data_IF_164440921450
#
_entry.id   IF_164440921450
#
_cell.length_a   1.000
_cell.length_b   1.000
_cell.length_c   1.000
_cell.angle_alpha   90.00
_cell.angle_beta   90.00
_cell.angle_gamma   90.00
#
_symmetry.space_group_name_H-M   'P 1'
#
loop_
_entity.id
_entity.type
_entity.pdbx_description
1 polymer ?
#
# COMPACT_ATOMS: atom_id res chain seq x y z
N UNK A 1 -4.21 -1.47 -18.05
CA UNK A 1 -2.56 -2.01 -17.59
C UNK A 1 -2.47 -2.68 -16.34
N UNK A 2 -2.49 -4.32 -16.34
CA UNK A 2 -2.49 -5.11 -15.60
C UNK A 2 -0.95 -5.47 -14.77
N UNK A 3 -0.99 -4.98 -13.67
CA UNK A 3 0.06 -5.37 -12.96
C UNK A 3 0.06 -6.08 -11.82
N UNK A 4 0.92 -7.01 -11.71
CA UNK A 4 0.96 -8.46 -11.01
C UNK A 4 2.24 -7.77 -9.75
N UNK A 5 1.59 -7.66 -8.87
CA UNK A 5 2.62 -7.65 -7.71
C UNK A 5 2.94 -9.10 -7.04
N UNK A 6 3.75 -9.10 -7.56
CA UNK A 6 4.35 -10.81 -7.40
C UNK A 6 5.53 -11.28 -5.99
N UNK A 7 4.75 -12.12 -5.50
CA UNK A 7 5.84 -12.84 -4.51
C UNK A 7 5.91 -11.81 -2.91
N UNK A 8 5.01 -11.64 -2.17
CA UNK A 8 5.47 -10.66 -1.21
C UNK A 8 6.50 -11.60 -0.01
N UNK A 9 7.04 -10.83 0.35
CA UNK A 9 7.78 -11.36 1.78
C UNK A 9 6.42 -11.55 2.50
N UNK A 10 5.69 -10.71 2.61
CA UNK A 10 3.81 -10.97 3.42
C UNK A 10 3.28 -10.47 3.06
N UNK A 11 1.73 -10.62 3.06
CA UNK A 11 1.00 -9.66 3.09
C UNK A 11 -0.41 -10.07 3.31
N UNK A 12 -0.92 -8.71 3.79
CA UNK A 12 -2.19 -8.78 4.81
C UNK A 12 -3.66 -8.97 3.93
N UNK A 13 -3.86 -9.76 3.14
CA UNK A 13 -4.66 -9.98 2.32
C UNK A 13 -5.34 -11.85 1.97
N UNK A 14 -6.07 -12.65 2.61
CA UNK A 14 -6.67 -13.91 1.76
C UNK A 14 -6.51 -14.46 0.87
N UNK A 15 -5.90 -15.51 0.79
CA UNK A 15 -6.24 -16.20 -0.52
C UNK A 15 -5.14 -15.48 -2.00
N UNK A 16 -4.17 -14.75 -1.04
CA UNK A 16 -2.95 -13.85 -1.83
C UNK A 16 -1.90 -14.33 -1.76
N UNK A 17 -1.50 -15.62 -1.75
CA UNK A 17 -0.50 -16.16 -1.12
C UNK A 17 1.17 -15.75 -2.52
N UNK A 18 0.97 -15.53 -3.42
CA UNK A 18 1.56 -15.16 -5.09
C UNK A 18 1.21 -13.79 -4.91
N UNK A 19 0.61 -12.82 -4.23
CA UNK A 19 0.80 -11.40 -4.44
C UNK A 19 -1.00 -10.70 -5.05
N UNK A 20 -0.90 -10.28 -5.66
CA UNK A 20 -2.30 -9.31 -6.31
C UNK A 20 -1.93 -8.89 -7.13
N UNK A 21 -2.86 -8.79 -8.46
CA UNK A 21 -2.89 -8.37 -9.86
C UNK A 21 -4.16 -6.93 -9.46
N UNK A 22 -3.14 -5.84 -9.85
CA UNK A 22 -3.55 -4.68 -10.11
C UNK A 22 -4.01 -4.00 -11.46
N UNK A 23 -5.52 -3.42 -11.72
CA UNK A 23 -5.76 -3.24 -12.73
C UNK A 23 -6.78 -1.73 -12.24
N UNK A 24 -5.83 -0.64 -13.41
CA UNK A 24 -6.08 0.92 -12.61
C UNK A 24 -6.47 1.08 -11.27
N UNK A 25 -7.92 1.41 -10.93
CA UNK A 25 -7.68 1.82 -9.27
C UNK A 25 -8.40 0.76 -8.40
N UNK A 26 -8.54 -0.69 -9.20
CA UNK A 26 -8.83 -1.88 -8.26
C UNK A 26 -7.65 -3.16 -8.37
N UNK A 27 -7.89 -3.78 -7.00
CA UNK A 27 -7.81 -5.22 -6.87
C UNK A 27 -8.11 -5.78 -8.31
N UNK A 28 -7.58 -6.46 -9.07
CA UNK A 28 -8.57 -7.47 -9.91
C UNK A 28 -8.65 -8.81 -9.49
N UNK A 29 -7.39 -9.04 -9.06
CA UNK A 29 -7.37 -10.77 -8.43
C UNK A 29 -6.46 -10.78 -7.44
N UNK A 30 -6.89 -12.04 -6.09
CA UNK A 30 -5.91 -12.48 -5.74
C UNK A 30 -5.13 -13.54 -5.72
N UNK A 31 -3.63 -13.47 -6.01
CA UNK A 31 -3.47 -15.06 -6.30
C UNK A 31 -2.83 -16.04 -5.57
N UNK A 32 -3.90 -17.34 -5.09
CA UNK A 32 -3.11 -18.29 -4.30
C UNK A 32 -2.28 -18.82 -4.71
N UNK A 33 -1.67 -19.82 -3.89
CA UNK A 33 -0.69 -20.85 -3.53
C UNK A 33 -0.99 -21.43 -4.93
N UNK A 34 0.82 -21.79 -5.65
CA UNK A 34 0.25 -22.76 -6.71
C UNK A 34 -0.36 -21.74 -7.97
N UNK A 35 -0.70 -20.65 -8.31
CA UNK A 35 -1.78 -20.26 -8.98
C UNK A 35 -0.72 -19.12 -10.07
N UNK A 36 -0.93 -18.66 -11.13
CA UNK A 36 -0.74 -17.95 -11.56
C UNK A 36 -1.31 -17.17 -12.81
N UNK A 37 -1.25 -16.02 -12.46
CA UNK A 37 -2.33 -15.02 -13.11
C UNK A 37 -2.09 -14.92 -14.90
N UNK A 38 -3.34 -14.62 -15.78
CA UNK A 38 -2.53 -14.66 -17.12
C UNK A 38 -2.93 -12.91 -17.94
N UNK A 39 -2.55 -13.26 -18.85
CA UNK A 39 -2.81 -11.89 -19.57
C UNK A 39 -1.89 -10.51 -18.41
N UNK A 40 -0.93 -10.36 -17.91
CA UNK A 40 -0.21 -9.50 -17.14
C UNK A 40 0.25 -8.53 -18.23
N UNK A 41 0.66 -7.82 -18.46
CA UNK A 41 1.24 -6.21 -18.91
C UNK A 41 2.50 -6.13 -18.56
N UNK A 42 2.50 -6.05 -16.74
CA UNK A 42 3.99 -5.97 -15.79
C UNK A 42 3.88 -6.49 -14.78
N UNK A 43 5.09 -7.49 -14.07
CA UNK A 43 5.21 -8.20 -12.82
C UNK A 43 6.43 -6.63 -12.10
N UNK A 44 6.00 -6.74 -10.58
CA UNK A 44 6.73 -6.31 -9.82
C UNK A 44 6.94 -7.25 -8.98
N UNK A 45 8.28 -7.05 -8.49
CA UNK A 45 9.17 -8.67 -7.87
C UNK A 45 8.83 -8.01 -6.24
N UNK A 46 7.80 -8.19 -5.45
CA UNK A 46 8.12 -8.00 -4.05
C UNK A 46 8.56 -8.92 -3.35
N UNK A 47 9.49 -9.74 -3.61
CA UNK A 47 9.89 -10.30 -2.60
C UNK A 47 11.25 -10.01 -1.61
N UNK A 48 10.85 -8.56 -1.89
CA UNK A 48 11.63 -8.14 -0.60
C UNK A 48 10.68 -6.81 0.40
N UNK A 49 9.56 -7.23 0.10
CA UNK A 49 8.80 -6.06 0.36
C UNK A 49 7.32 -7.11 1.36
N UNK A 50 6.67 -6.18 1.99
CA UNK A 50 5.34 -6.48 2.79
C UNK A 50 4.58 -6.05 1.82
N UNK A 51 3.54 -5.82 1.59
CA UNK A 51 2.13 -5.74 1.08
C UNK A 51 0.93 -5.27 2.14
N UNK A 52 0.73 -4.44 2.29
CA UNK A 52 -0.81 -3.83 3.23
C UNK A 52 -1.53 -3.25 2.72
N UNK A 53 -3.19 -2.63 2.77
CA UNK A 53 -3.83 -2.01 2.73
C UNK A 53 -3.18 -0.89 3.06
N UNK A 54 -3.56 0.30 2.17
CA UNK A 54 -2.74 1.82 1.82
C UNK A 54 -3.63 2.40 3.29
N UNK A 55 -2.53 2.94 4.15
CA UNK A 55 -2.82 3.35 5.59
C UNK A 55 -4.34 4.52 5.58
N UNK A 56 -5.01 4.20 5.87
CA UNK A 56 -6.12 5.46 6.39
C UNK A 56 -5.63 6.63 7.39
N UNK A 57 -5.32 7.82 7.09
CA UNK A 57 -5.25 8.75 8.41
C UNK A 57 -6.59 9.65 8.81
N UNK A 58 -7.16 9.05 9.88
CA UNK A 58 -8.62 9.62 9.97
C UNK A 58 -8.49 10.67 10.39
N UNK A 59 -7.35 11.67 10.76
CA UNK A 59 -7.40 12.51 11.88
C UNK A 59 -5.89 13.28 11.28
N UNK A 60 -6.05 14.23 10.98
CA UNK A 60 -4.60 14.95 10.98
C UNK A 60 -5.05 17.05 10.61
N UNK A 61 -4.20 17.36 11.23
CA UNK A 61 -4.05 18.80 11.35
C UNK A 61 -2.99 19.40 10.31
N UNK A 62 -3.27 19.82 9.25
CA UNK A 62 -3.05 19.92 7.57
C UNK A 62 -1.42 21.28 8.05
N UNK A 63 -2.22 22.11 8.29
CA UNK A 63 -1.29 23.46 8.35
C UNK A 63 -0.38 23.38 9.62
N UNK A 64 -0.80 22.23 10.51
CA UNK A 64 0.36 22.28 11.66
C UNK A 64 2.00 21.69 11.08
N UNK A 65 1.96 21.01 10.10
CA UNK A 65 3.06 20.37 9.09
C UNK A 65 3.93 21.92 9.05
N UNK A 66 3.17 23.34 8.32
CA UNK A 66 4.56 24.38 8.59
C UNK A 66 4.92 24.66 9.54
N UNK A 67 3.85 24.61 11.04
CA UNK A 67 5.00 25.08 12.13
C UNK A 67 5.50 23.52 12.72
N UNK A 68 6.07 22.77 11.92
CA UNK A 68 7.28 21.57 12.65
C UNK A 68 8.39 22.25 12.87
N UNK A 69 8.77 22.33 14.71
CA UNK A 69 9.91 22.35 15.26
C UNK A 69 9.76 23.31 15.36
N UNK A 70 9.23 24.45 15.01
CA UNK A 70 9.37 25.80 15.35
C UNK A 70 9.02 26.34 16.43
N UNK A 71 10.03 27.15 17.38
CA UNK A 71 10.50 27.58 18.67
C UNK A 71 9.17 28.10 19.33
N UNK A 72 8.56 29.40 18.69
CA UNK A 72 7.43 29.83 19.37
C UNK A 72 6.37 29.13 18.82
N UNK A 73 5.79 28.01 18.53
CA UNK A 73 4.78 27.34 18.25
C UNK A 73 4.42 26.17 18.95
N UNK A 74 5.91 25.41 19.19
CA UNK A 74 5.82 24.25 20.38
C UNK A 74 4.96 24.20 21.18
N UNK A 75 4.39 23.61 21.87
CA UNK A 75 3.53 23.46 22.72
C UNK A 75 2.24 24.39 23.07
N UNK A 76 2.17 24.81 21.64
CA UNK A 76 0.36 25.55 21.23
C UNK A 76 -0.37 24.40 21.55
N UNK A 77 -1.83 24.74 21.96
CA UNK A 77 -3.02 24.20 21.58
C UNK A 77 -3.18 24.21 20.13
N UNK A 78 -4.02 22.74 20.18
CA UNK A 78 -4.55 22.38 18.80
C UNK A 78 -5.99 23.40 19.06
N UNK A 79 -6.68 23.36 17.87
CA UNK A 79 -8.02 24.23 17.56
C UNK A 79 -8.87 22.73 17.65
#
# INVERSE_FOLDING_TARGET
MRTWIKDPLAIFADGAARGLVVEGTRISERVGQGETPERIDAVFDASGHVVLPGLVNAHHHFYQTLTRAHPSAINKPLF
#
